data_IF_966494434018
#
_entry.id   IF_966494434018
#
_cell.length_a   1.000
_cell.length_b   1.000
_cell.length_c   1.000
_cell.angle_alpha   90.00
_cell.angle_beta   90.00
_cell.angle_gamma   90.00
#
_symmetry.space_group_name_H-M   'P 1'
#
loop_
_entity.id
_entity.type
_entity.pdbx_description
1 polymer ?
#
# COMPACT_ATOMS: atom_id res chain seq x y z
N UNK A 1 -30.87 -50.88 23.16
CA UNK A 1 -29.21 -51.18 21.79
C UNK A 1 -28.70 -49.75 22.26
N UNK A 2 -28.04 -50.44 23.43
CA UNK A 2 -26.78 -48.87 23.65
C UNK A 2 -25.41 -49.34 23.01
N UNK A 3 -25.20 -48.43 21.89
CA UNK A 3 -23.61 -48.68 21.41
C UNK A 3 -22.81 -48.22 21.92
N UNK A 4 -21.87 -48.87 22.92
CA UNK A 4 -20.94 -48.74 23.65
C UNK A 4 -19.92 -47.83 22.27
N UNK A 5 -19.91 -46.43 22.15
CA UNK A 5 -18.69 -45.74 21.57
C UNK A 5 -17.28 -46.30 22.00
N UNK A 6 -16.32 -46.94 21.36
CA UNK A 6 -15.23 -47.18 22.12
C UNK A 6 -14.48 -45.41 21.92
N UNK A 7 -13.95 -45.67 23.21
CA UNK A 7 -13.18 -44.28 23.41
C UNK A 7 -12.18 -43.93 22.34
N UNK A 8 -11.59 -45.44 21.96
CA UNK A 8 -10.60 -44.95 20.77
C UNK A 8 -10.97 -44.34 19.43
N UNK A 9 -11.98 -44.30 19.03
CA UNK A 9 -12.86 -43.71 17.88
C UNK A 9 -12.70 -42.52 18.37
N UNK A 10 -13.47 -42.14 19.31
CA UNK A 10 -13.72 -40.99 19.67
C UNK A 10 -12.72 -40.03 19.35
N UNK A 11 -11.35 -40.36 20.26
CA UNK A 11 -10.20 -39.60 19.89
C UNK A 11 -9.50 -39.48 19.30
N UNK A 12 -10.04 -40.07 17.85
CA UNK A 12 -9.36 -39.77 16.41
C UNK A 12 -10.14 -38.91 15.81
N UNK A 13 -11.56 -39.00 16.04
CA UNK A 13 -12.26 -37.74 15.50
C UNK A 13 -12.06 -35.90 15.79
N UNK A 14 -11.67 -36.37 17.21
CA UNK A 14 -11.23 -34.90 17.97
C UNK A 14 -10.06 -34.68 17.76
N UNK A 15 -9.34 -35.23 17.34
CA UNK A 15 -7.34 -34.86 16.44
C UNK A 15 -7.81 -34.58 15.16
N UNK A 16 -8.79 -35.15 14.71
CA UNK A 16 -8.96 -34.72 12.97
C UNK A 16 -10.02 -33.86 13.00
N UNK A 17 -10.41 -32.89 13.47
CA UNK A 17 -11.74 -32.02 13.50
C UNK A 17 -10.91 -30.73 13.55
N UNK A 18 -9.53 -30.71 14.09
CA UNK A 18 -9.05 -29.08 13.56
C UNK A 18 -8.31 -29.14 11.84
N UNK A 19 -8.30 -30.16 11.27
CA UNK A 19 -7.79 -30.45 9.77
C UNK A 19 -8.80 -29.85 8.99
N UNK A 20 -9.73 -30.45 9.27
CA UNK A 20 -11.27 -29.89 8.50
C UNK A 20 -11.53 -28.49 8.71
N UNK A 21 -11.40 -27.51 10.16
CA UNK A 21 -11.48 -26.14 9.91
C UNK A 21 -10.73 -25.32 9.62
N UNK A 22 -9.55 -26.08 9.37
CA UNK A 22 -8.19 -25.80 8.03
C UNK A 22 -8.44 -25.41 6.89
N UNK A 23 -8.97 -26.01 6.20
CA UNK A 23 -9.47 -26.38 5.17
C UNK A 23 -9.90 -25.29 3.87
N UNK A 24 -10.55 -24.18 4.59
CA UNK A 24 -11.47 -23.65 3.48
C UNK A 24 -11.37 -22.07 4.59
N UNK A 25 -10.14 -21.91 5.69
CA UNK A 25 -9.97 -20.10 5.81
C UNK A 25 -9.01 -19.53 4.80
N UNK A 26 -9.85 -18.20 4.69
CA UNK A 26 -9.10 -16.82 3.80
C UNK A 26 -7.85 -17.16 3.88
N UNK A 27 -6.91 -17.59 2.97
CA UNK A 27 -5.30 -17.78 3.67
C UNK A 27 -5.10 -15.92 2.99
N UNK A 28 -4.29 -15.78 4.32
CA UNK A 28 -3.70 -14.23 4.44
C UNK A 28 -2.56 -14.02 3.36
N UNK A 29 -3.29 -13.11 2.39
CA UNK A 29 -2.26 -12.66 0.89
C UNK A 29 -0.66 -12.77 1.64
N UNK A 30 0.15 -13.25 1.60
CA UNK A 30 1.22 -12.87 2.06
C UNK A 30 2.09 -11.48 1.84
N UNK A 31 2.65 -10.52 2.76
CA UNK A 31 3.29 -9.44 2.15
C UNK A 31 3.95 -9.66 1.15
N UNK A 32 4.64 -8.47 -0.13
CA UNK A 32 5.10 -8.42 -0.72
C UNK A 32 6.21 -8.78 -0.88
N UNK A 33 6.98 -8.40 0.53
CA UNK A 33 8.60 -8.83 0.83
C UNK A 33 8.86 -10.73 1.23
N UNK A 34 7.55 -11.39 1.21
CA UNK A 34 7.33 -12.55 2.12
C UNK A 34 7.43 -12.83 3.51
N UNK A 35 7.18 -13.35 4.44
CA UNK A 35 7.13 -13.49 5.44
C UNK A 35 7.59 -13.70 5.81
N UNK A 36 9.06 -12.94 7.00
CA UNK A 36 9.90 -12.99 7.50
C UNK A 36 10.26 -14.40 8.09
N UNK A 37 11.79 -14.36 8.54
CA UNK A 37 12.07 -15.56 9.34
C UNK A 37 11.21 -15.12 11.17
N UNK A 38 10.59 -14.01 11.47
CA UNK A 38 9.76 -13.65 12.67
C UNK A 38 8.56 -13.40 12.56
N UNK A 39 7.66 -13.63 13.26
CA UNK A 39 6.26 -12.52 13.43
C UNK A 39 6.88 -10.75 13.36
N UNK A 40 7.63 -10.54 14.32
CA UNK A 40 7.88 -9.24 14.11
C UNK A 40 8.02 -8.68 12.24
N UNK A 41 9.10 -9.60 12.17
CA UNK A 41 9.29 -9.22 10.34
C UNK A 41 8.34 -9.26 9.67
N UNK A 42 7.72 -10.49 9.99
CA UNK A 42 6.17 -10.73 9.15
C UNK A 42 5.56 -9.23 9.18
N UNK A 43 5.40 -9.03 10.01
CA UNK A 43 4.33 -7.58 10.46
C UNK A 43 5.09 -6.22 10.03
N UNK A 44 6.50 -6.03 9.99
CA UNK A 44 6.99 -4.84 8.97
C UNK A 44 6.71 -5.31 7.84
N UNK A 45 7.15 -6.26 7.29
CA UNK A 45 6.83 -6.35 5.53
C UNK A 45 5.23 -6.26 5.70
N UNK A 46 4.62 -6.28 6.17
CA UNK A 46 2.94 -5.68 6.16
C UNK A 46 3.13 -4.13 6.14
N UNK A 47 3.59 -3.24 7.11
CA UNK A 47 3.80 -2.13 7.00
C UNK A 47 3.93 -1.68 6.12
N UNK A 48 5.43 -2.14 5.45
CA UNK A 48 5.80 -1.56 4.52
C UNK A 48 5.36 -1.88 3.42
N UNK A 49 4.12 -2.78 3.32
CA UNK A 49 3.29 -2.97 2.02
C UNK A 49 2.21 -1.01 2.01
N UNK A 50 1.78 -1.52 3.23
CA UNK A 50 0.89 0.06 3.87
C UNK A 50 1.33 1.40 3.36
N UNK A 51 2.30 1.41 4.05
CA UNK A 51 3.69 2.79 3.92
C UNK A 51 3.58 3.51 2.74
N UNK A 52 3.91 2.25 1.55
CA UNK A 52 4.45 2.28 0.25
C UNK A 52 3.02 2.71 -0.63
N UNK A 53 2.13 1.91 -0.17
CA UNK A 53 0.50 2.57 -0.72
C UNK A 53 -0.04 3.87 -0.48
N UNK A 54 0.43 4.36 0.99
CA UNK A 54 0.11 5.53 1.28
C UNK A 54 1.22 6.60 0.93
N UNK A 55 2.50 5.97 0.71
CA UNK A 55 3.31 6.80 0.24
C UNK A 55 2.81 7.52 -1.54
N UNK A 56 2.76 7.00 -1.99
CA UNK A 56 2.02 6.55 -3.47
C UNK A 56 0.83 7.53 -3.24
N UNK A 57 -0.09 7.32 -2.65
CA UNK A 57 -1.19 8.54 -2.27
C UNK A 57 -0.70 9.60 -2.46
N UNK A 58 -0.01 10.32 -1.50
CA UNK A 58 0.62 11.45 -1.21
C UNK A 58 0.92 11.97 -2.24
N UNK A 59 2.10 10.98 -2.86
CA UNK A 59 2.55 11.91 -4.51
C UNK A 59 1.58 12.04 -5.49
N UNK A 60 -0.01 11.18 -5.52
CA UNK A 60 -0.50 11.32 -6.29
C UNK A 60 -1.29 12.86 -6.11
N UNK A 61 -1.67 12.78 -4.61
CA UNK A 61 -2.40 14.32 -4.08
C UNK A 61 -1.45 14.99 -4.73
N UNK A 62 0.33 15.43 -4.29
CA UNK A 62 1.09 16.29 -4.67
C UNK A 62 0.79 16.70 -6.42
N UNK A 63 1.00 15.69 -6.94
CA UNK A 63 0.42 15.72 -8.49
C UNK A 63 -0.71 16.45 -9.15
N UNK A 64 -1.84 16.22 -8.59
CA UNK A 64 -2.51 16.62 -8.73
C UNK A 64 -3.06 18.29 -8.26
N UNK A 65 -2.54 18.89 -7.16
CA UNK A 65 -1.95 19.88 -6.96
C UNK A 65 -1.26 21.01 -7.92
N UNK A 66 -0.20 20.28 -8.29
CA UNK A 66 0.58 20.68 -9.53
C UNK A 66 -0.43 21.11 -10.57
N UNK A 67 -0.89 19.90 -11.13
CA UNK A 67 -1.53 20.03 -12.23
C UNK A 67 -3.10 21.27 -11.87
N UNK A 68 -3.76 21.60 -10.97
CA UNK A 68 -4.34 22.30 -10.28
C UNK A 68 -3.73 23.89 -10.76
N UNK A 69 -2.66 23.89 -10.55
CA UNK A 69 -1.61 24.88 -10.30
C UNK A 69 -1.33 25.66 -12.20
N UNK A 70 -0.86 24.16 -13.21
CA UNK A 70 -1.21 24.65 -14.34
C UNK A 70 -2.37 24.69 -15.34
N UNK A 71 -3.12 24.26 -14.64
CA UNK A 71 -4.75 24.87 -15.43
C UNK A 71 -4.53 26.06 -15.43
N UNK A 72 -4.57 26.67 -13.70
CA UNK A 72 -4.69 28.40 -13.94
C UNK A 72 -4.00 28.65 -14.56
N UNK A 73 -3.04 28.61 -15.01
CA UNK A 73 -1.59 29.38 -15.18
C UNK A 73 -1.94 29.43 -17.14
N UNK A 74 -2.63 28.63 -17.43
CA UNK A 74 -2.72 28.09 -18.90
C UNK A 74 -4.07 28.56 -19.28
N UNK A 75 -5.18 28.89 -18.40
CA UNK A 75 -6.85 29.87 -18.76
C UNK A 75 -5.89 31.04 -18.57
N UNK A 76 -5.23 31.67 -18.01
CA UNK A 76 -4.63 33.27 -17.73
C UNK A 76 -3.71 33.58 -18.74
N UNK A 77 -2.83 32.65 -19.98
CA UNK A 77 -2.48 32.62 -21.08
C UNK A 77 -3.39 32.89 -22.13
N UNK A 78 -4.73 31.56 -22.22
CA UNK A 78 -5.17 31.90 -22.83
C UNK A 78 -6.53 33.14 -23.17
N UNK A 79 -6.10 34.26 -22.00
CA UNK A 79 -6.61 35.47 -22.02
C UNK A 79 -5.99 36.19 -22.28
N UNK A 80 -4.62 36.44 -22.67
CA UNK A 80 -3.74 36.67 -23.04
C UNK A 80 -2.97 37.42 -21.56
N UNK A 81 -3.33 37.76 -20.69
CA UNK A 81 -2.45 37.46 -19.15
C UNK A 81 -1.26 37.31 -18.99
N UNK A 82 -0.93 36.10 -19.00
CA UNK A 82 0.58 35.29 -18.97
C UNK A 82 1.02 35.14 -19.90
N UNK A 83 2.53 34.57 -19.97
CA UNK A 83 3.31 33.95 -21.01
C UNK A 83 3.60 32.69 -21.27
N UNK A 84 3.69 31.95 -22.10
CA UNK A 84 4.03 30.42 -22.09
C UNK A 84 5.25 30.14 -20.99
N UNK A 85 5.94 31.01 -21.22
CA UNK A 85 7.37 30.78 -20.08
C UNK A 85 7.10 30.73 -19.02
N UNK A 86 5.83 31.18 -18.34
CA UNK A 86 5.32 31.24 -17.09
C UNK A 86 4.93 29.61 -16.68
N UNK A 87 4.17 29.03 -17.71
CA UNK A 87 3.77 27.90 -17.92
C UNK A 87 5.10 26.99 -17.76
N UNK A 88 5.90 27.36 -18.62
CA UNK A 88 7.06 26.35 -18.29
C UNK A 88 7.83 26.68 -16.96
N UNK A 89 7.55 27.72 -16.68
CA UNK A 89 8.05 28.34 -14.88
C UNK A 89 7.45 26.72 -13.80
N UNK A 90 6.05 27.13 -14.03
CA UNK A 90 5.24 26.29 -13.03
C UNK A 90 5.63 25.10 -13.37
N UNK A 91 5.50 24.36 -14.23
CA UNK A 91 5.80 23.14 -14.48
C UNK A 91 7.30 22.54 -14.08
N UNK A 92 8.57 23.58 -14.37
CA UNK A 92 9.68 23.24 -13.61
C UNK A 92 9.71 23.41 -12.03
N UNK A 93 9.14 23.99 -11.42
CA UNK A 93 8.32 23.99 -9.48
C UNK A 93 7.85 22.56 -9.40
N UNK A 94 6.71 22.72 -10.13
CA UNK A 94 6.02 21.29 -10.23
C UNK A 94 7.09 20.30 -9.80
N UNK A 95 7.49 19.79 -11.37
CA UNK A 95 8.45 18.82 -11.01
C UNK A 95 9.76 18.66 -9.75
N UNK A 96 10.05 19.83 -9.42
CA UNK A 96 11.00 19.94 -8.17
C UNK A 96 10.25 19.29 -7.01
N UNK A 97 9.34 19.90 -6.80
CA UNK A 97 8.62 19.74 -5.71
C UNK A 97 8.24 18.18 -5.75
N UNK A 98 7.53 17.58 -6.67
CA UNK A 98 7.47 16.31 -6.95
C UNK A 98 8.68 15.47 -6.67
N UNK A 99 9.44 16.01 -7.12
CA UNK A 99 11.42 15.13 -7.26
C UNK A 99 11.21 15.04 -5.13
N UNK A 100 11.27 16.17 -4.86
CA UNK A 100 11.49 16.18 -3.31
C UNK A 100 10.37 14.81 -2.37
N UNK A 101 8.95 15.38 -3.27
CA UNK A 101 8.20 14.69 -2.39
C UNK A 101 8.52 13.15 -2.33
N UNK A 102 8.84 12.62 -3.50
CA UNK A 102 9.02 11.08 -4.00
C UNK A 102 10.98 10.82 -3.11
N UNK A 103 11.60 11.91 -3.31
CA UNK A 103 13.05 11.58 -2.08
C UNK A 103 12.29 11.22 -0.64
N UNK A 104 11.42 11.84 -0.40
CA UNK A 104 11.20 12.27 0.98
C UNK A 104 10.60 10.34 1.31
N UNK A 105 9.70 10.59 0.50
CA UNK A 105 8.90 9.52 0.45
C UNK A 105 9.99 7.71 0.64
N UNK A 106 10.48 7.95 -0.04
CA UNK A 106 12.07 6.77 -0.66
C UNK A 106 12.57 6.57 0.95
N UNK A 107 13.22 7.58 1.17
CA UNK A 107 14.10 7.66 2.42
C UNK A 107 13.41 7.06 3.31
N UNK A 108 12.02 7.64 3.36
CA UNK A 108 11.15 7.27 4.84
C UNK A 108 10.76 5.38 4.71
N UNK A 109 10.63 5.07 3.49
CA UNK A 109 10.26 3.53 2.91
C UNK A 109 11.72 2.73 3.53
N UNK A 110 13.02 3.30 3.17
CA UNK A 110 14.08 2.61 3.44
C UNK A 110 14.43 2.94 5.19
N UNK A 111 14.12 3.43 5.73
CA UNK A 111 14.08 3.47 7.13
C UNK A 111 13.51 2.14 7.77
N UNK A 112 12.42 1.87 7.17
CA UNK A 112 11.72 0.47 7.21
C UNK A 112 11.93 -1.10 6.81
#
# INVERSE_FOLDING_TARGET
MTSRLRPRRLLIGILTLPQLAMAALPQSQPPTRGEGSNLMQTMQNYAFDGFSLLGLIVCAVIFIGVAWHAFGTYHEIQHGKKKWMDLGATAAVGVAILGVAIFLVTKATNIL
#
